data_IF_630766485211
#
_entry.id   IF_630766485211
#
_cell.length_a   1.000
_cell.length_b   1.000
_cell.length_c   1.000
_cell.angle_alpha   90.00
_cell.angle_beta   90.00
_cell.angle_gamma   90.00
#
_symmetry.space_group_name_H-M   'P 1'
#
loop_
_entity.id
_entity.type
_entity.pdbx_description
1 polymer ?
#
# COMPACT_ATOMS: atom_id res chain seq x y z
N UNK A 1 10.67 -34.23 -21.34
CA UNK A 1 9.44 -33.79 -22.46
C UNK A 1 8.28 -34.42 -21.71
N UNK A 2 7.91 -35.28 -20.40
CA UNK A 2 6.53 -35.79 -19.35
C UNK A 2 6.03 -34.38 -18.76
N UNK A 3 7.25 -33.70 -18.02
CA UNK A 3 6.46 -32.19 -17.46
C UNK A 3 5.95 -31.49 -18.61
N UNK A 4 6.21 -30.73 -19.61
CA UNK A 4 5.45 -29.99 -20.23
C UNK A 4 4.24 -29.89 -20.51
N UNK A 5 3.90 -31.57 -20.63
CA UNK A 5 2.51 -32.36 -21.38
C UNK A 5 1.36 -31.83 -19.44
N UNK A 6 1.99 -32.47 -18.83
CA UNK A 6 1.26 -32.37 -17.66
C UNK A 6 1.05 -30.73 -17.11
N UNK A 7 1.82 -30.23 -17.12
CA UNK A 7 1.75 -28.67 -17.10
C UNK A 7 0.61 -27.81 -17.76
N UNK A 8 0.85 -28.17 -19.21
CA UNK A 8 -0.39 -27.90 -19.93
C UNK A 8 -1.82 -28.62 -19.91
N UNK A 9 -2.05 -30.08 -19.19
CA UNK A 9 -3.39 -30.39 -18.88
C UNK A 9 -3.75 -29.06 -17.47
N UNK A 10 -3.16 -29.02 -16.54
CA UNK A 10 -3.08 -28.20 -15.19
C UNK A 10 -3.64 -27.29 -15.95
N UNK A 11 -2.87 -26.10 -16.37
CA UNK A 11 -3.37 -24.91 -16.74
C UNK A 11 -4.77 -25.08 -17.21
N UNK A 12 -5.40 -25.77 -18.68
CA UNK A 12 -6.34 -26.19 -19.32
C UNK A 12 -7.32 -26.12 -18.18
N UNK A 13 -7.10 -27.55 -17.48
CA UNK A 13 -7.76 -27.67 -16.13
C UNK A 13 -8.31 -26.56 -15.72
N UNK A 14 -7.57 -25.98 -15.19
CA UNK A 14 -7.81 -24.60 -13.77
C UNK A 14 -8.50 -23.56 -15.13
N UNK A 15 -8.29 -23.40 -15.94
CA UNK A 15 -9.00 -22.28 -16.75
C UNK A 15 -10.34 -22.79 -17.10
N UNK A 16 -10.75 -24.50 -17.55
CA UNK A 16 -11.95 -24.94 -17.79
C UNK A 16 -12.80 -25.30 -16.30
N UNK A 17 -12.63 -25.27 -15.57
CA UNK A 17 -12.58 -24.91 -14.02
C UNK A 17 -13.43 -23.82 -13.74
N UNK A 18 -12.56 -23.15 -14.20
CA UNK A 18 -13.24 -20.97 -14.05
C UNK A 18 -14.53 -20.81 -14.64
N UNK A 19 -14.07 -21.44 -15.61
CA UNK A 19 -15.62 -21.26 -17.01
C UNK A 19 -16.91 -21.29 -16.39
N UNK A 20 -16.82 -22.52 -15.90
CA UNK A 20 -18.44 -22.94 -15.41
C UNK A 20 -19.08 -22.66 -14.19
N UNK A 21 -19.74 -21.35 -14.52
CA UNK A 21 -20.29 -20.26 -13.51
C UNK A 21 -21.53 -20.70 -13.09
N UNK A 22 -22.04 -22.04 -12.82
CA UNK A 22 -23.34 -22.73 -12.47
C UNK A 22 -23.01 -23.85 -10.97
N UNK A 23 -22.01 -23.77 -10.67
CA UNK A 23 -21.76 -24.41 -9.57
C UNK A 23 -21.64 -23.67 -8.20
N UNK A 24 -22.04 -24.23 -7.09
CA UNK A 24 -22.69 -24.04 -5.82
C UNK A 24 -20.99 -23.21 -5.40
N UNK A 25 -20.84 -22.17 -4.32
CA UNK A 25 -19.74 -21.69 -3.86
C UNK A 25 -19.02 -22.79 -3.18
N UNK A 26 -19.76 -24.09 -2.39
CA UNK A 26 -19.04 -24.69 -1.44
C UNK A 26 -18.43 -26.16 -2.80
N UNK A 27 -19.24 -25.96 -3.65
CA UNK A 27 -18.33 -27.20 -4.16
C UNK A 27 -17.32 -26.62 -5.57
N UNK A 28 -17.03 -25.36 -5.82
CA UNK A 28 -15.78 -24.77 -6.09
C UNK A 28 -15.05 -24.83 -4.87
N UNK A 29 -15.04 -24.52 -4.17
CA UNK A 29 -14.11 -24.27 -2.46
C UNK A 29 -13.91 -26.11 -2.50
N UNK A 30 -14.44 -26.90 -2.26
CA UNK A 30 -13.77 -28.80 -2.28
C UNK A 30 -13.35 -28.56 -3.72
N UNK A 31 -14.01 -27.99 -4.83
CA UNK A 31 -13.01 -28.55 -6.30
C UNK A 31 -11.13 -27.78 -5.67
N UNK A 32 -11.58 -26.54 -5.47
CA UNK A 32 -10.09 -26.04 -5.37
C UNK A 32 -9.24 -26.87 -4.27
N UNK A 33 -10.00 -27.52 -3.14
CA UNK A 33 -9.27 -27.71 -1.54
C UNK A 33 -8.90 -29.42 -2.06
N UNK A 34 -9.73 -30.02 -3.11
CA UNK A 34 -9.11 -31.17 -3.72
C UNK A 34 -8.09 -31.17 -4.83
N UNK A 35 -8.08 -30.03 -5.47
CA UNK A 35 -6.76 -29.71 -6.73
C UNK A 35 -5.58 -29.29 -5.98
N UNK A 36 -5.86 -28.74 -4.37
CA UNK A 36 -4.36 -28.00 -3.73
C UNK A 36 -3.84 -29.12 -3.15
N UNK A 37 -4.81 -30.28 -2.90
CA UNK A 37 -3.77 -31.35 -2.21
C UNK A 37 -3.58 -31.98 -3.10
N UNK A 38 -4.28 -32.46 -4.18
CA UNK A 38 -3.16 -33.22 -5.55
C UNK A 38 -2.02 -32.90 -5.55
N UNK A 39 -1.57 -31.31 -5.69
CA UNK A 39 -0.52 -30.52 -6.30
C UNK A 39 0.29 -30.94 -5.68
N UNK A 40 -0.13 -30.93 -4.15
CA UNK A 40 0.26 -30.81 -2.93
C UNK A 40 1.20 -32.25 -2.33
N UNK A 41 0.76 -32.81 -2.54
CA UNK A 41 1.13 -34.26 -2.57
C UNK A 41 2.61 -34.63 -3.70
N UNK A 42 2.96 -34.26 -4.55
CA UNK A 42 3.80 -34.78 -5.39
C UNK A 42 5.10 -33.48 -4.94
N UNK A 43 4.50 -32.58 -4.44
CA UNK A 43 5.81 -31.32 -4.31
C UNK A 43 6.77 -31.36 -2.91
N UNK A 44 5.62 -32.10 -2.63
CA UNK A 44 6.67 -32.90 -0.52
C UNK A 44 7.58 -33.61 -0.88
N UNK A 45 7.72 -34.35 -1.78
CA UNK A 45 8.67 -35.43 -2.81
C UNK A 45 10.33 -34.97 -3.19
N UNK A 46 9.98 -33.49 -3.74
CA UNK A 46 11.02 -32.88 -4.05
C UNK A 46 12.12 -31.99 -3.77
N UNK A 47 11.78 -32.28 -2.46
CA UNK A 47 12.54 -30.94 -1.18
C UNK A 47 14.50 -31.42 -0.85
N UNK A 48 14.33 -30.82 -1.97
CA UNK A 48 16.51 -30.89 -1.81
C UNK A 48 16.59 -28.66 -1.26
N UNK A 49 18.19 -28.81 -0.57
CA UNK A 49 18.02 -27.66 -0.14
C UNK A 49 18.85 -26.69 -1.19
N UNK A 50 18.21 -25.40 -1.49
CA UNK A 50 18.52 -24.45 -2.12
C UNK A 50 19.27 -23.39 -2.07
N UNK A 51 20.53 -23.53 -2.77
CA UNK A 51 21.95 -22.51 -2.31
C UNK A 51 21.40 -21.58 -3.10
N UNK A 52 22.77 -20.51 -2.76
CA UNK A 52 22.40 -19.38 -3.00
C UNK A 52 21.25 -19.18 -4.36
N UNK A 53 20.13 -18.79 -4.77
CA UNK A 53 19.69 -17.98 -5.79
C UNK A 53 20.28 -17.74 -6.81
N UNK A 54 20.42 -17.82 -8.08
CA UNK A 54 20.75 -17.95 -9.33
C UNK A 54 20.16 -17.70 -10.27
N UNK A 55 20.10 -16.94 -11.24
CA UNK A 55 19.78 -16.45 -12.62
C UNK A 55 19.34 -17.84 -13.36
N UNK A 56 18.21 -18.22 -13.50
CA UNK A 56 18.15 -19.20 -14.80
C UNK A 56 18.57 -18.83 -15.75
N UNK A 57 19.21 -19.85 -17.01
CA UNK A 57 18.99 -19.14 -18.43
C UNK A 57 18.63 -19.92 -19.48
N UNK A 58 18.63 -19.37 -20.66
CA UNK A 58 17.95 -19.84 -21.84
C UNK A 58 16.10 -19.79 -21.65
N UNK A 59 15.47 -21.15 -21.57
CA UNK A 59 14.29 -21.22 -21.92
C UNK A 59 13.38 -20.99 -20.66
N UNK A 60 14.27 -21.45 -19.63
CA UNK A 60 14.53 -21.39 -18.08
C UNK A 60 14.25 -20.24 -17.36
N UNK A 61 14.74 -19.21 -17.66
CA UNK A 61 14.62 -17.80 -17.58
C UNK A 61 12.88 -16.65 -17.96
N UNK A 62 12.31 -17.69 -19.11
CA UNK A 62 11.42 -17.26 -19.18
C UNK A 62 9.61 -17.87 -18.55
N UNK A 63 10.62 -19.56 -18.24
CA UNK A 63 9.48 -20.12 -17.66
C UNK A 63 9.29 -19.96 -16.20
N UNK A 64 10.52 -19.58 -14.70
CA UNK A 64 10.43 -18.53 -14.30
C UNK A 64 9.96 -17.46 -13.81
N UNK A 65 9.60 -16.69 -15.09
CA UNK A 65 8.62 -15.88 -15.04
C UNK A 65 7.05 -15.85 -14.85
N UNK A 66 6.58 -16.73 -15.24
CA UNK A 66 5.29 -17.34 -15.33
C UNK A 66 4.75 -17.14 -14.05
N UNK A 67 5.27 -17.48 -12.93
CA UNK A 67 4.21 -17.10 -11.26
C UNK A 67 3.69 -16.00 -10.83
N UNK A 68 4.87 -14.79 -11.38
CA UNK A 68 4.82 -13.43 -10.99
C UNK A 68 3.97 -12.95 -12.40
N UNK A 69 3.77 -13.20 -13.77
CA UNK A 69 2.60 -12.83 -14.40
C UNK A 69 1.28 -13.47 -14.03
N UNK A 70 1.49 -14.53 -13.46
CA UNK A 70 0.06 -14.92 -13.19
C UNK A 70 -0.90 -14.27 -11.84
N UNK A 71 -0.18 -14.18 -11.08
CA UNK A 71 -0.06 -13.49 -9.46
C UNK A 71 -0.47 -11.78 -10.21
N UNK A 72 0.18 -11.36 -11.25
CA UNK A 72 -0.65 -9.87 -12.14
C UNK A 72 -1.34 -9.86 -12.82
N UNK A 73 -1.94 -10.88 -13.43
CA UNK A 73 -3.10 -10.94 -13.97
C UNK A 73 -4.17 -11.31 -13.05
N UNK A 74 -3.87 -12.07 -11.91
CA UNK A 74 -5.11 -12.52 -11.12
C UNK A 74 -5.49 -11.12 -10.61
N UNK A 75 -4.10 -10.31 -9.78
CA UNK A 75 -4.42 -9.02 -9.76
C UNK A 75 -5.44 -8.32 -10.23
N UNK A 76 -5.04 -7.96 -11.24
CA UNK A 76 -5.69 -7.08 -12.54
C UNK A 76 -7.30 -7.82 -13.07
N UNK A 77 -7.64 -8.79 -12.48
CA UNK A 77 -9.16 -9.64 -12.37
C UNK A 77 -9.61 -9.14 -10.93
N UNK A 78 -9.22 -8.78 -10.00
CA UNK A 78 -9.49 -8.14 -9.04
C UNK A 78 -9.84 -9.28 -8.04
N UNK A 79 -8.79 -10.71 -8.10
CA UNK A 79 -8.41 -11.80 -6.95
C UNK A 79 -8.13 -10.91 -5.97
N UNK A 80 -8.15 -11.75 -4.86
CA UNK A 80 -7.82 -11.30 -3.43
C UNK A 80 -6.04 -11.91 -3.70
N UNK A 81 -5.81 -10.53 -3.24
CA UNK A 81 -4.17 -10.96 -3.03
C UNK A 81 -3.87 -12.07 -2.67
N UNK A 82 -4.03 -12.57 -1.48
CA UNK A 82 -4.11 -13.78 -0.61
C UNK A 82 -4.17 -15.06 -1.48
N UNK A 83 -4.99 -15.11 -2.03
CA UNK A 83 -5.45 -15.95 -3.75
C UNK A 83 -4.22 -15.88 -4.23
N UNK A 84 -4.33 -14.84 -5.15
CA UNK A 84 -3.05 -14.79 -6.38
C UNK A 84 -1.87 -15.04 -6.11
N UNK A 85 -1.58 -14.23 -4.64
CA UNK A 85 0.13 -14.96 -4.08
C UNK A 85 0.04 -16.56 -4.02
N UNK A 86 -0.54 -17.26 -3.34
CA UNK A 86 -1.22 -18.49 -2.84
C UNK A 86 -0.76 -19.27 -4.55
N UNK A 87 -1.41 -19.25 -5.43
CA UNK A 87 -1.47 -19.11 -6.44
C UNK A 87 -0.14 -19.62 -7.76
N UNK A 88 0.19 -18.15 -7.45
CA UNK A 88 1.54 -17.91 -8.01
C UNK A 88 2.52 -19.17 -7.50
N UNK A 89 2.88 -18.80 -6.01
CA UNK A 89 3.43 -19.36 -5.02
C UNK A 89 4.03 -20.79 -5.52
N UNK A 90 2.43 -21.97 -5.34
CA UNK A 90 2.45 -22.80 -5.80
C UNK A 90 2.78 -23.21 -7.76
N UNK A 91 2.48 -22.06 -8.16
CA UNK A 91 3.57 -22.32 -9.52
C UNK A 91 4.54 -22.55 -9.51
N UNK A 92 5.25 -21.46 -8.84
CA UNK A 92 6.61 -21.47 -8.21
C UNK A 92 7.11 -22.34 -7.74
N UNK A 93 7.12 -22.71 -6.78
CA UNK A 93 7.25 -24.34 -6.15
C UNK A 93 7.63 -25.29 -7.27
N UNK A 94 6.04 -25.62 -8.05
CA UNK A 94 6.09 -26.61 -9.09
C UNK A 94 7.46 -26.56 -10.26
N UNK A 95 7.64 -24.49 -10.49
CA UNK A 95 8.64 -24.33 -11.82
C UNK A 95 9.89 -24.60 -11.04
N UNK A 96 9.85 -24.06 -9.72
CA UNK A 96 11.45 -24.58 -9.12
C UNK A 96 11.81 -25.35 -8.42
N UNK A 97 10.87 -26.45 -8.41
CA UNK A 97 11.48 -27.46 -7.31
C UNK A 97 11.56 -26.97 -6.34
N UNK A 98 10.57 -26.06 -5.22
CA UNK A 98 10.80 -25.37 -4.10
C UNK A 98 9.67 -26.25 -3.08
N UNK A 99 10.82 -26.73 -2.20
CA UNK A 99 9.54 -27.80 -1.23
C UNK A 99 9.10 -26.93 -0.37
N UNK A 100 8.40 -27.98 0.19
CA UNK A 100 7.24 -26.93 1.42
C UNK A 100 8.09 -26.72 2.14
N UNK A 101 9.09 -27.21 3.16
CA UNK A 101 10.12 -27.22 4.39
C UNK A 101 10.56 -25.15 3.70
N UNK A 102 10.94 -25.21 2.71
CA UNK A 102 11.30 -23.90 2.00
C UNK A 102 10.19 -22.61 2.07
N UNK A 103 9.06 -23.24 1.31
CA UNK A 103 8.08 -22.26 1.64
C UNK A 103 7.58 -22.02 2.49
N UNK A 104 7.76 -22.88 4.07
CA UNK A 104 6.72 -22.68 5.36
C UNK A 104 8.14 -21.93 5.96
N UNK A 105 9.36 -22.05 5.64
CA UNK A 105 10.19 -20.93 6.05
C UNK A 105 10.14 -19.54 5.78
N UNK A 106 9.78 -19.84 4.34
CA UNK A 106 9.59 -18.19 3.92
C UNK A 106 8.25 -17.40 4.52
N UNK A 107 7.07 -17.83 4.67
CA UNK A 107 5.85 -17.95 5.16
C UNK A 107 6.05 -17.09 7.07
N UNK A 108 7.24 -18.19 7.68
CA UNK A 108 7.80 -18.36 9.06
C UNK A 108 8.15 -16.81 8.94
N UNK A 109 8.84 -16.06 8.15
CA UNK A 109 10.07 -15.23 8.12
C UNK A 109 9.50 -13.98 7.26
N UNK A 110 8.34 -13.83 6.86
CA UNK A 110 7.55 -12.93 6.12
C UNK A 110 6.91 -12.07 7.26
N UNK A 111 6.27 -13.01 7.64
CA UNK A 111 5.18 -12.07 8.70
C UNK A 111 5.19 -11.51 9.66
N UNK A 112 6.51 -12.05 10.32
CA UNK A 112 7.27 -11.50 11.83
C UNK A 112 7.28 -10.06 11.29
N UNK A 113 8.46 -10.01 9.87
CA UNK A 113 9.31 -9.19 9.15
C UNK A 113 8.44 -8.23 9.29
N UNK A 114 7.00 -8.27 8.68
CA UNK A 114 5.66 -7.35 8.01
C UNK A 114 5.42 -6.66 9.74
N UNK A 115 4.85 -7.61 10.66
CA UNK A 115 4.48 -7.28 11.67
C UNK A 115 5.66 -6.34 12.83
N UNK A 116 7.13 -6.93 12.67
CA UNK A 116 8.01 -6.45 13.40
C UNK A 116 8.20 -4.71 12.46
N UNK A 117 7.18 -3.86 11.87
CA UNK A 117 7.35 -2.66 11.54
C UNK A 117 6.67 -1.74 12.44
N UNK A 118 7.36 -1.08 13.32
CA UNK A 118 6.53 -0.70 14.78
C UNK A 118 6.38 0.70 14.55
N UNK A 119 7.39 1.43 13.52
CA UNK A 119 6.85 3.23 13.56
C UNK A 119 5.28 3.31 12.57
N UNK A 120 5.40 2.74 11.43
CA UNK A 120 4.30 2.68 10.79
C UNK A 120 2.87 2.30 11.22
N UNK A 121 3.33 1.41 12.63
CA UNK A 121 1.97 0.92 13.17
C UNK A 121 1.78 2.04 14.22
N UNK A 122 2.41 2.65 14.74
CA UNK A 122 2.18 3.82 15.83
C UNK A 122 1.51 5.23 14.89
N UNK A 123 2.31 5.37 13.96
CA UNK A 123 1.88 6.40 13.34
C UNK A 123 -0.15 6.12 12.32
N UNK A 124 0.11 5.09 12.11
CA UNK A 124 -0.94 4.28 11.98
C UNK A 124 -2.63 4.94 12.94
N UNK A 125 -1.56 4.30 14.06
CA UNK A 125 -3.09 4.78 15.75
C UNK A 125 -2.52 5.52 15.88
N UNK A 126 -2.16 6.74 15.84
CA UNK A 126 -2.13 8.13 15.99
C UNK A 126 -3.06 8.81 14.96
N UNK A 127 -3.03 8.64 13.74
CA UNK A 127 -3.54 9.30 12.77
C UNK A 127 -5.10 8.95 12.99
N UNK A 128 -5.47 7.23 13.27
CA UNK A 128 -6.55 7.32 13.52
C UNK A 128 -7.30 7.91 14.72
N UNK A 129 -6.55 8.08 16.11
CA UNK A 129 -7.11 8.89 16.79
C UNK A 129 -7.58 10.38 16.29
N UNK A 130 -6.41 10.80 15.76
CA UNK A 130 -6.47 12.60 14.94
C UNK A 130 -8.09 12.29 14.20
N UNK A 131 -8.35 11.24 13.19
CA UNK A 131 -9.44 10.92 12.23
C UNK A 131 -10.37 10.83 13.39
N UNK A 132 -10.68 10.34 13.89
CA UNK A 132 -11.97 9.86 15.13
C UNK A 132 -11.99 10.88 16.40
N UNK A 133 -10.96 11.82 16.58
CA UNK A 133 -11.20 13.17 16.89
C UNK A 133 -11.94 14.15 16.08
N UNK A 134 -12.13 14.26 14.75
CA UNK A 134 -12.72 15.02 13.73
C UNK A 134 -11.79 16.08 13.11
N UNK A 135 -10.64 15.98 13.42
CA UNK A 135 -9.39 16.67 12.81
C UNK A 135 -9.23 17.06 10.86
N UNK A 136 -9.64 15.89 10.70
CA UNK A 136 -9.77 15.65 9.24
C UNK A 136 -11.02 16.70 8.97
N UNK A 137 -12.11 16.73 9.37
CA UNK A 137 -13.19 16.89 9.09
C UNK A 137 -13.51 18.48 9.56
N UNK A 138 -12.63 19.03 10.16
CA UNK A 138 -12.35 20.36 10.56
C UNK A 138 -11.41 20.76 9.82
N UNK A 139 -10.92 20.57 9.26
CA UNK A 139 -9.55 21.20 8.19
C UNK A 139 -10.25 21.00 6.93
N UNK A 140 -11.62 19.82 6.51
CA UNK A 140 -12.05 20.01 5.17
C UNK A 140 -12.82 21.21 5.24
N UNK A 141 -14.01 21.41 6.77
CA UNK A 141 -14.81 22.58 6.75
C UNK A 141 -14.09 23.66 6.36
N UNK A 142 -13.37 23.87 7.09
CA UNK A 142 -12.21 25.46 6.70
C UNK A 142 -12.26 25.55 5.58
N UNK A 143 -11.63 24.37 4.68
CA UNK A 143 -11.21 24.40 3.14
C UNK A 143 -12.56 24.70 2.62
N UNK A 144 -13.80 24.21 2.51
CA UNK A 144 -14.69 24.73 2.23
C UNK A 144 -14.99 26.23 1.83
N UNK A 145 -14.87 26.05 3.32
CA UNK A 145 -15.05 28.31 3.84
C UNK A 145 -14.27 29.03 3.11
N UNK A 146 -13.23 28.54 2.88
CA UNK A 146 -11.92 29.32 2.62
C UNK A 146 -12.53 29.58 1.14
N UNK A 147 -12.25 28.41 0.51
CA UNK A 147 -13.04 28.20 -1.07
C UNK A 147 -13.99 28.83 -1.94
N UNK A 148 -14.64 29.62 -0.75
CA UNK A 148 -16.30 30.44 -1.06
C UNK A 148 -16.96 29.22 -1.68
N UNK A 149 -16.98 27.53 -1.58
CA UNK A 149 -17.39 26.77 -2.11
C UNK A 149 -17.54 25.86 -3.56
N UNK A 150 -15.82 26.49 -3.79
CA UNK A 150 -15.31 25.86 -5.11
C UNK A 150 -15.02 24.68 -5.24
N UNK A 151 -15.78 23.99 -5.72
CA UNK A 151 -15.54 22.75 -5.82
C UNK A 151 -14.29 21.35 -6.58
N UNK A 152 -13.81 22.58 -7.14
CA UNK A 152 -12.33 22.59 -7.77
C UNK A 152 -11.07 22.29 -6.70
N UNK A 153 -11.21 23.59 -5.89
CA UNK A 153 -10.16 23.75 -4.88
C UNK A 153 -10.50 22.90 -3.65
N UNK A 154 -11.53 22.58 -3.04
CA UNK A 154 -11.66 21.53 -2.59
C UNK A 154 -11.27 20.36 -2.79
N UNK A 155 -11.44 19.80 -3.87
CA UNK A 155 -10.79 17.86 -4.27
C UNK A 155 -9.17 18.52 -4.58
N UNK A 156 -8.94 19.78 -4.62
CA UNK A 156 -7.16 20.02 -4.72
C UNK A 156 -6.88 19.83 -3.20
N UNK A 157 -7.81 20.92 -2.19
CA UNK A 157 -7.35 20.58 -0.81
C UNK A 157 -7.28 18.72 -0.13
N UNK A 158 -8.49 18.49 -0.79
CA UNK A 158 -8.66 16.31 -0.54
C UNK A 158 -7.26 16.19 -0.58
N UNK A 159 -6.98 15.98 -2.07
CA UNK A 159 -5.73 15.36 -2.38
C UNK A 159 -4.28 16.06 -1.58
N UNK A 160 -4.49 17.26 -1.42
CA UNK A 160 -3.19 17.52 -0.29
C UNK A 160 -3.39 16.93 1.15
N UNK A 161 -4.54 16.49 1.36
CA UNK A 161 -4.72 15.92 2.78
C UNK A 161 -4.35 14.55 2.77
N UNK A 162 -4.68 14.17 1.74
CA UNK A 162 -4.35 12.44 1.49
C UNK A 162 -3.21 12.43 1.57
N UNK A 163 -2.56 13.25 0.60
CA UNK A 163 -1.15 12.89 0.76
C UNK A 163 0.13 13.35 1.69
N UNK A 164 -0.47 14.54 2.70
CA UNK A 164 -0.01 14.58 3.98
C UNK A 164 -0.32 13.30 4.67
N UNK A 165 -1.60 13.43 5.16
CA UNK A 165 -2.19 12.23 5.95
C UNK A 165 -1.04 11.15 5.31
N UNK A 166 -1.20 10.46 4.39
CA UNK A 166 -0.57 9.36 4.18
C UNK A 166 1.04 9.40 4.13
N UNK A 167 1.74 10.83 3.76
CA UNK A 167 3.15 11.12 4.22
C UNK A 167 3.26 10.45 5.96
N UNK A 168 2.00 11.17 6.56
CA UNK A 168 2.81 11.14 8.19
C UNK A 168 2.42 9.68 9.13
N UNK A 169 1.35 9.00 8.27
CA UNK A 169 0.92 7.78 8.82
C UNK A 169 2.17 6.78 7.81
N UNK A 170 2.78 7.05 7.05
CA UNK A 170 3.39 6.08 6.37
C UNK A 170 2.62 4.60 5.44
N UNK A 171 1.64 4.74 5.41
CA UNK A 171 0.62 3.84 5.01
C UNK A 171 -0.32 4.48 4.59
N UNK A 172 -0.10 3.91 2.81
CA UNK A 172 -1.06 4.37 1.93
C UNK A 172 -2.47 4.32 1.83
N UNK A 173 -2.98 3.30 2.06
CA UNK A 173 -4.05 2.54 2.37
C UNK A 173 -5.11 2.82 3.23
N UNK A 174 -4.45 3.08 4.85
CA UNK A 174 -4.94 3.47 6.01
C UNK A 174 -5.58 5.30 5.86
N UNK A 175 -4.73 6.04 5.33
CA UNK A 175 -4.95 7.60 5.09
C UNK A 175 -6.22 7.43 4.13
N UNK A 176 -6.30 6.26 2.94
CA UNK A 176 -6.99 6.46 1.93
C UNK A 176 -8.80 6.22 2.33
N UNK A 177 -8.44 4.83 3.33
CA UNK A 177 -9.75 4.40 3.62
C UNK A 177 -10.55 5.64 4.63
N UNK A 178 -9.75 7.06 5.14
CA UNK A 178 -10.26 7.50 6.61
C UNK A 178 -10.89 8.81 5.50
N UNK A 179 -10.28 9.22 4.27
CA UNK A 179 -10.14 10.38 3.95
C UNK A 179 -10.88 10.45 2.29
N UNK A 180 -10.71 9.20 1.79
CA UNK A 180 -11.92 8.62 1.06
C UNK A 180 -13.36 9.19 1.23
N UNK A 181 -14.17 8.52 2.05
CA UNK A 181 -15.40 8.50 2.25
C UNK A 181 -15.65 10.04 2.13
N UNK A 182 -14.97 10.60 2.97
CA UNK A 182 -15.07 12.27 3.05
C UNK A 182 -15.06 12.93 1.63
N UNK A 183 -14.30 12.94 1.08
CA UNK A 183 -14.12 13.22 -0.15
C UNK A 183 -15.37 12.92 -1.08
N UNK A 184 -15.25 11.52 -1.08
CA UNK A 184 -16.91 11.05 -1.63
C UNK A 184 -18.31 11.59 -1.18
N UNK A 185 -18.34 11.75 -0.02
CA UNK A 185 -19.49 12.88 0.65
C UNK A 185 -19.56 14.14 0.10
N UNK A 186 -18.20 15.07 0.00
CA UNK A 186 -18.15 16.36 -0.20
C UNK A 186 -18.18 16.01 -1.49
N UNK A 187 -17.91 15.73 -2.70
CA UNK A 187 -17.63 16.00 -3.95
C UNK A 187 -18.10 15.14 -4.94
N UNK A 188 -18.29 13.93 -4.50
CA UNK A 188 -18.97 12.91 -5.19
C UNK A 188 -17.48 12.12 -5.86
N UNK A 189 -17.85 10.45 -6.32
CA UNK A 189 -17.21 9.63 -6.89
C UNK A 189 -16.77 10.09 -8.54
N UNK A 190 -15.96 10.93 -8.62
CA UNK A 190 -15.09 11.72 -9.75
C UNK A 190 -14.13 10.82 -10.22
N UNK A 191 -13.87 10.00 -11.60
CA UNK A 191 -12.87 9.44 -11.89
C UNK A 191 -11.43 10.02 -11.52
N UNK A 192 -11.26 11.34 -12.08
CA UNK A 192 -9.97 11.98 -12.16
C UNK A 192 -9.84 12.32 -10.34
N UNK A 193 -10.29 12.57 -9.61
CA UNK A 193 -10.05 12.77 -8.23
C UNK A 193 -9.94 11.43 -7.48
N UNK A 194 -10.20 10.19 -8.23
CA UNK A 194 -10.21 8.54 -7.64
C UNK A 194 -8.51 8.59 -7.81
N UNK A 195 -8.46 9.13 -9.32
CA UNK A 195 -7.30 8.87 -9.58
C UNK A 195 -5.83 9.98 -9.18
N UNK A 196 -6.17 11.15 -9.04
CA UNK A 196 -5.19 11.82 -7.93
C UNK A 196 -4.92 11.18 -6.83
N UNK A 197 -6.10 10.99 -6.24
CA UNK A 197 -6.06 10.24 -4.68
C UNK A 197 -5.22 9.14 -4.77
N UNK A 198 -5.20 8.40 -5.32
CA UNK A 198 -4.38 6.99 -6.00
C UNK A 198 -2.72 7.29 -6.13
N UNK A 199 -2.48 8.13 -6.85
CA UNK A 199 -1.42 8.89 -7.40
C UNK A 199 -0.45 9.32 -5.80
N UNK A 200 -1.30 10.81 -5.22
CA UNK A 200 -1.28 11.56 -4.32
C UNK A 200 -0.50 10.33 -2.90
N UNK A 201 -1.64 9.38 -2.75
CA UNK A 201 -1.22 8.25 -1.99
C UNK A 201 0.24 7.26 -2.18
N UNK A 202 -0.17 7.56 -3.35
CA UNK A 202 1.16 5.70 -3.71
C UNK A 202 2.28 6.78 -3.57
N UNK A 203 2.84 7.98 -3.98
CA UNK A 203 3.97 8.78 -3.95
C UNK A 203 4.23 9.21 -2.50
N UNK A 204 3.31 9.10 -1.72
CA UNK A 204 3.42 9.98 -0.26
C UNK A 204 3.97 8.39 0.58
N UNK A 205 3.21 7.69 0.09
CA UNK A 205 3.64 6.36 0.27
C UNK A 205 4.94 5.61 1.03
N UNK A 206 5.29 6.00 -0.71
CA UNK A 206 6.86 5.07 -1.25
C UNK A 206 7.92 6.05 -0.73
N UNK A 207 7.42 7.32 -0.90
CA UNK A 207 8.52 8.55 0.11
C UNK A 207 8.51 8.81 1.18
N UNK A 208 7.58 8.28 2.16
CA UNK A 208 7.36 9.31 3.98
C UNK A 208 8.33 8.39 4.53
N UNK A 209 9.31 9.14 5.40
CA UNK A 209 10.18 8.41 6.35
C UNK A 209 9.45 7.57 7.11
N UNK A 210 8.62 7.15 7.28
CA UNK A 210 7.56 6.81 8.48
C UNK A 210 6.95 5.25 7.95
N UNK A 211 7.45 5.25 6.40
CA UNK A 211 6.87 3.87 5.47
C UNK A 211 7.73 3.04 5.31
N UNK A 212 7.25 1.51 5.59
CA UNK A 212 8.14 0.19 4.93
C UNK A 212 8.83 0.62 3.74
N UNK A 213 8.71 1.11 2.74
CA UNK A 213 8.92 0.77 1.56
C UNK A 213 10.28 1.63 1.92
N UNK A 214 9.96 2.77 2.47
CA UNK A 214 11.58 4.05 2.68
C UNK A 214 12.41 3.44 3.43
N UNK A 215 11.97 2.03 4.38
CA UNK A 215 12.94 1.45 5.58
C UNK A 215 13.63 0.11 4.43
N UNK A 216 12.89 -0.54 3.55
CA UNK A 216 13.47 -1.53 2.93
C UNK A 216 14.38 -1.29 1.91
N UNK A 217 13.85 0.07 1.33
CA UNK A 217 14.88 0.36 0.19
C UNK A 217 16.36 0.99 1.30
N UNK A 218 16.20 1.65 1.82
CA UNK A 218 17.25 1.99 2.66
C UNK A 218 18.22 0.94 2.99
N UNK A 219 17.25 -0.46 3.92
CA UNK A 219 18.30 -1.52 4.36
C UNK A 219 18.73 -1.87 3.36
N UNK A 220 18.01 -2.35 2.38
CA UNK A 220 18.50 -2.87 0.88
C UNK A 220 19.63 -2.47 -0.05
N UNK A 221 19.51 -0.55 0.11
CA UNK A 221 20.47 -0.13 -0.60
C UNK A 221 21.77 0.44 -0.01
N UNK A 222 22.02 0.20 1.21
CA UNK A 222 22.59 0.57 2.51
C UNK A 222 22.70 1.78 2.83
N UNK A 223 21.83 2.88 2.34
CA UNK A 223 21.52 4.10 2.65
C UNK A 223 20.88 4.31 3.57
N UNK A 224 21.07 5.73 4.77
CA UNK A 224 20.27 5.89 5.79
C UNK A 224 18.65 6.19 5.12
N UNK A 225 17.28 6.23 6.03
CA UNK A 225 16.20 6.24 5.38
C UNK A 225 15.55 8.15 4.88
N UNK A 226 16.80 8.73 5.91
CA UNK A 226 16.89 10.77 5.70
C UNK A 226 17.57 10.58 4.25
N UNK A 227 18.64 9.91 4.03
CA UNK A 227 19.28 9.94 2.55
C UNK A 227 18.31 9.70 1.29
N UNK A 228 17.61 8.65 1.72
CA UNK A 228 16.55 7.87 0.44
C UNK A 228 15.57 9.02 0.24
N UNK A 229 14.84 9.46 1.57
CA UNK A 229 13.83 10.82 1.30
C UNK A 229 14.15 11.69 1.02
N UNK A 230 15.46 11.82 1.20
CA UNK A 230 15.85 13.74 0.48
C UNK A 230 16.13 13.51 -1.24
N UNK A 231 16.51 12.04 -1.21
CA UNK A 231 16.47 11.88 -3.04
C UNK A 231 15.35 12.18 -3.48
N UNK A 232 14.31 11.34 -2.71
CA UNK A 232 12.49 11.14 -3.48
C UNK A 232 12.15 12.61 -3.23
N UNK A 233 12.57 13.61 -2.25
CA UNK A 233 11.91 14.54 -2.16
C UNK A 233 11.26 15.33 -3.52
N UNK A 234 12.31 15.99 -4.59
CA UNK A 234 11.40 16.37 -5.57
C UNK A 234 10.49 15.62 -6.53
N UNK A 235 10.61 14.73 -6.24
CA UNK A 235 9.64 13.32 -7.18
C UNK A 235 8.22 13.43 -6.41
N UNK A 236 8.15 13.37 -4.97
CA UNK A 236 7.16 13.48 -4.17
C UNK A 236 6.57 15.08 -4.48
N UNK A 237 7.47 16.36 -4.70
CA UNK A 237 6.73 17.22 -4.97
C UNK A 237 5.97 17.31 -5.92
N UNK A 238 7.03 16.50 -7.21
CA UNK A 238 6.47 16.99 -8.24
C UNK A 238 5.29 15.76 -8.65
N UNK A 239 4.78 14.82 -8.04
CA UNK A 239 4.05 13.76 -8.41
C UNK A 239 2.55 14.31 -7.75
N UNK A 240 3.04 14.79 -6.17
CA UNK A 240 2.03 15.83 -5.68
C UNK A 240 1.37 16.67 -6.44
N UNK A 241 1.57 17.32 -6.98
CA UNK A 241 1.57 18.77 -7.56
C UNK A 241 0.99 17.91 -8.77
N UNK A 242 1.21 17.64 -9.56
CA UNK A 242 0.64 16.35 -10.66
C UNK A 242 -0.84 16.39 -10.38
N UNK A 243 -1.26 15.01 -9.20
CA UNK A 243 -2.47 14.92 -8.74
C UNK A 243 -3.62 15.93 -8.52
N UNK A 244 -2.45 17.30 -7.60
CA UNK A 244 -3.81 18.29 -7.30
C UNK A 244 -3.91 19.40 -8.53
N UNK A 245 -3.26 18.96 -9.73
CA UNK A 245 -3.75 19.52 -11.58
C UNK A 245 -5.01 18.59 -11.85
N UNK A 246 -4.47 17.78 -11.24
CA UNK A 246 -5.55 16.48 -11.89
C UNK A 246 -7.09 16.21 -11.19
N UNK A 247 -7.07 16.73 -10.12
CA UNK A 247 -7.90 16.52 -9.12
C UNK A 247 -8.90 17.81 -9.65
N UNK A 248 -8.22 19.13 -9.42
CA UNK A 248 -8.70 20.49 -10.13
C UNK A 248 -8.73 20.36 -11.02
N UNK A 249 -8.34 20.08 -12.36
CA UNK A 249 -8.99 19.79 -13.79
C UNK A 249 -10.03 19.16 -14.06
N UNK A 250 -9.90 17.89 -13.28
CA UNK A 250 -11.12 16.88 -13.84
C UNK A 250 -12.59 17.31 -12.93
N UNK A 251 -12.32 17.75 -11.51
CA UNK A 251 -13.87 18.23 -10.78
C UNK A 251 -13.86 19.63 -11.60
N UNK A 252 -12.93 20.93 -12.22
CA UNK A 252 -13.78 22.00 -12.96
C UNK A 252 -14.04 21.44 -14.28
N UNK A 253 -13.32 20.50 -14.94
CA UNK A 253 -14.22 19.95 -16.58
C UNK A 253 -15.11 19.08 -16.50
N UNK A 254 -15.70 18.15 -15.21
CA UNK A 254 -17.31 17.59 -15.41
C UNK A 254 -17.90 18.65 -15.06
N UNK A 255 -17.69 19.82 -13.92
CA UNK A 255 -19.11 20.70 -13.50
C UNK A 255 -19.57 20.30 -11.74
N UNK A 256 -18.47 19.51 -11.28
CA UNK A 256 -19.18 18.84 -10.05
C UNK A 256 -19.70 19.87 -9.18
N UNK A 257 -21.11 19.68 -8.99
CA UNK A 257 -21.47 20.61 -7.57
C UNK A 257 -20.97 20.00 -6.31
N UNK A 258 -21.39 21.30 -5.10
CA UNK A 258 -20.81 19.78 -3.49
C UNK A 258 -21.90 19.15 -3.80
N UNK A 259 -21.86 17.69 -3.13
CA UNK A 259 -23.12 17.23 -2.55
C UNK A 259 -23.42 17.68 -1.17
N UNK A 260 -24.59 18.18 -1.10
CA UNK A 260 -24.47 18.29 0.74
C UNK A 260 -24.33 17.06 1.72
N UNK A 261 -23.35 17.43 2.42
CA UNK A 261 -22.37 16.54 3.54
C UNK A 261 -23.25 16.31 5.02
N UNK A 262 -23.61 15.00 5.22
CA UNK A 262 -24.67 14.81 6.11
C UNK A 262 -24.18 15.44 7.88
N UNK A 263 -22.84 15.94 8.12
CA UNK A 263 -22.11 16.00 8.71
C UNK A 263 -22.63 17.68 9.12
N UNK A 264 -23.36 18.02 9.75
CA UNK A 264 -24.25 19.66 9.73
C UNK A 264 -23.47 20.19 11.66
N UNK A 265 -22.74 18.78 12.20
CA UNK A 265 -21.59 19.49 13.20
C UNK A 265 -20.85 20.61 13.20
N UNK A 266 -19.88 19.96 12.22
CA UNK A 266 -18.46 21.05 11.96
C UNK A 266 -19.44 22.22 11.02
N UNK A 267 -20.46 22.85 10.56
CA UNK A 267 -20.88 23.64 10.12
C UNK A 267 -21.31 24.43 10.76
N UNK A 268 -21.99 24.13 11.67
CA UNK A 268 -22.30 25.37 13.07
C UNK A 268 -21.14 25.94 13.53
N UNK A 269 -19.90 25.36 14.08
CA UNK A 269 -18.38 25.93 14.76
C UNK A 269 -18.01 27.10 14.15
N UNK A 270 -17.59 27.58 14.59
CA UNK A 270 -16.81 29.08 14.22
C UNK A 270 -15.58 28.98 13.41
N UNK A 271 -14.79 29.47 12.64
CA UNK A 271 -13.42 29.34 12.30
C UNK A 271 -12.40 29.06 13.06
N UNK A 272 -12.78 29.43 14.34
CA UNK A 272 -11.15 29.63 15.30
C UNK A 272 -11.29 28.22 15.87
N UNK A 273 -12.61 27.50 16.13
CA UNK A 273 -12.63 26.53 16.87
C UNK A 273 -12.60 25.27 15.47
N UNK A 274 -12.89 25.30 14.40
CA UNK A 274 -12.92 24.70 13.53
C UNK A 274 -10.61 24.53 12.71
N UNK A 275 -10.72 25.64 13.29
CA UNK A 275 -8.82 25.90 13.25
C UNK A 275 -8.07 25.16 14.20
N UNK A 276 -8.70 25.46 16.17
CA UNK A 276 -8.18 24.49 17.08
C UNK A 276 -8.20 22.92 17.26
N UNK A 277 -9.59 22.44 16.64
CA UNK A 277 -9.76 21.18 15.92
C UNK A 277 -8.81 20.00 14.95
N UNK A 278 -8.34 21.19 14.31
CA UNK A 278 -7.61 20.95 13.08
C UNK A 278 -6.01 20.71 13.81
N UNK A 279 -5.67 21.47 14.86
CA UNK A 279 -4.26 21.61 15.35
C UNK A 279 -3.92 20.55 15.57
N UNK A 280 -4.24 18.78 15.94
CA UNK A 280 -3.55 17.82 16.13
C UNK A 280 -3.15 17.31 14.87
N UNK A 281 -3.79 17.23 13.47
CA UNK A 281 -3.60 17.05 12.68
C UNK A 281 -1.82 17.73 11.81
N UNK A 282 -2.26 19.39 12.12
CA UNK A 282 -1.01 19.84 11.35
C UNK A 282 0.10 19.58 12.76
N UNK A 283 0.26 19.55 13.48
CA UNK A 283 1.05 19.04 14.81
C UNK A 283 1.98 17.78 14.06
N UNK A 284 0.80 16.39 13.83
CA UNK A 284 1.70 15.29 13.87
C UNK A 284 2.22 14.94 11.90
N UNK A 285 1.54 15.87 11.05
CA UNK A 285 2.36 16.44 10.02
C UNK A 285 3.62 17.29 10.33
N UNK A 286 3.64 18.09 10.87
CA UNK A 286 4.88 18.97 10.86
C UNK A 286 5.81 17.86 11.45
N UNK A 287 5.64 17.39 12.72
CA UNK A 287 6.47 16.41 13.55
C UNK A 287 6.80 15.53 12.58
N UNK A 288 6.47 14.74 11.52
CA UNK A 288 6.51 13.63 10.94
C UNK A 288 7.45 14.15 9.53
N UNK A 289 7.32 15.18 9.00
CA UNK A 289 7.93 16.03 7.93
C UNK A 289 9.28 16.66 8.59
N UNK A 290 9.02 17.64 9.65
CA UNK A 290 10.29 18.22 9.97
C UNK A 290 10.96 17.82 11.24
N UNK A 291 10.32 16.81 11.82
CA UNK A 291 11.11 16.18 12.64
C UNK A 291 12.59 15.80 12.80
N UNK A 292 12.71 15.10 11.77
CA UNK A 292 14.03 14.99 10.98
C UNK A 292 14.84 15.87 11.33
N UNK A 293 14.21 17.05 10.29
CA UNK A 293 15.50 18.10 10.12
C UNK A 293 15.96 18.65 11.72
N UNK A 294 14.92 18.95 12.37
CA UNK A 294 14.88 19.47 13.30
C UNK A 294 15.75 18.58 14.50
N UNK A 295 15.83 17.35 14.84
CA UNK A 295 16.78 16.19 15.85
C UNK A 295 17.79 16.35 15.04
N UNK A 296 18.72 16.61 13.62
CA UNK A 296 19.41 17.46 13.33
C UNK A 296 20.31 18.79 13.40
N UNK A 297 19.45 19.51 13.58
CA UNK A 297 19.87 20.74 13.68
C UNK A 297 19.83 20.75 15.49
N UNK A 298 19.26 19.88 15.86
CA UNK A 298 19.11 20.06 17.94
C UNK A 298 20.64 19.42 18.31
N UNK A 299 20.99 18.41 16.96
CA UNK A 299 21.79 17.48 17.75
C UNK A 299 21.28 15.89 18.72
N UNK A 300 20.02 15.90 18.95
CA UNK A 300 19.44 14.97 19.11
C UNK A 300 18.28 14.54 18.65
N UNK A 301 17.84 12.97 19.04
CA UNK A 301 16.07 12.62 18.71
C UNK A 301 15.23 13.17 19.50
N UNK A 302 14.82 14.33 19.55
CA UNK A 302 13.82 14.94 20.03
C UNK A 302 12.41 14.10 18.93
N UNK A 303 12.18 14.69 18.18
CA UNK A 303 10.93 14.29 17.37
C UNK A 303 10.98 12.81 17.10
N UNK A 304 10.74 11.70 17.76
CA UNK A 304 10.75 10.54 17.98
C UNK A 304 9.38 9.81 17.64
N UNK A 305 9.26 9.10 17.62
CA UNK A 305 7.28 8.04 17.08
C UNK A 305 6.60 8.65 18.60
N UNK A 306 7.69 7.97 19.98
CA UNK A 306 7.11 7.79 20.88
C UNK A 306 6.32 9.38 21.32
N UNK A 307 7.35 10.66 21.31
CA UNK A 307 6.88 11.75 22.03
C UNK A 307 6.08 12.41 20.78
N UNK A 308 6.02 12.54 19.64
CA UNK A 308 5.00 13.00 18.95
C UNK A 308 3.78 12.06 19.02
N UNK A 309 3.68 10.87 19.30
CA UNK A 309 2.25 10.65 19.68
C UNK A 309 2.06 11.13 20.81
N UNK A 310 2.23 11.14 22.14
CA UNK A 310 2.00 11.68 23.31
C UNK A 310 1.92 13.07 23.12
N UNK A 311 2.28 14.13 22.59
CA UNK A 311 1.49 15.54 22.68
C UNK A 311 0.98 15.56 21.79
N UNK A 312 0.60 14.55 20.34
CA UNK A 312 -0.21 14.49 19.15
C UNK A 312 -1.93 14.21 20.45
N UNK A 313 -1.41 13.38 21.36
CA UNK A 313 -2.36 12.63 22.43
C UNK A 313 -3.15 13.67 23.00
N UNK A 314 -2.23 14.37 23.91
CA UNK A 314 -2.33 15.99 24.60
C UNK A 314 -3.01 17.07 23.86
N UNK A 315 -2.47 17.34 22.50
CA UNK A 315 -3.55 18.09 21.66
C UNK A 315 -4.83 17.87 21.33
N UNK A 316 -5.54 16.50 20.76
CA UNK A 316 -6.49 15.47 20.76
C UNK A 316 -7.49 16.28 22.05
N UNK A 317 -6.71 15.87 23.41
CA UNK A 317 -7.15 16.08 24.55
C UNK A 317 -7.72 17.60 24.76
N UNK A 318 -6.80 18.53 24.29
CA UNK A 318 -6.62 19.83 24.56
C UNK A 318 -7.89 21.47 23.75
N UNK A 319 -7.69 20.14 22.02
CA UNK A 319 -8.13 21.10 21.06
C UNK A 319 -9.60 20.33 20.80
N UNK A 320 -10.43 19.37 20.77
CA UNK A 320 -11.19 18.53 20.59
C UNK A 320 -11.93 18.34 21.97
N UNK A 321 -13.23 17.99 21.98
CA UNK A 321 -14.19 17.48 22.76
C UNK A 321 -13.83 15.61 22.59
N UNK A 322 -12.45 15.25 22.52
CA UNK A 322 -12.39 13.90 22.32
C UNK A 322 -11.75 13.24 23.52
N UNK A 323 -12.46 12.99 24.91
CA UNK A 323 -11.80 12.42 25.96
C UNK A 323 -10.21 11.46 25.82
N UNK A 324 -9.53 11.30 26.67
CA UNK A 324 -8.10 10.54 26.50
C UNK A 324 -8.25 9.25 26.54
N UNK A 325 -9.41 8.81 26.91
CA UNK A 325 -10.29 7.18 27.20
C UNK A 325 -10.23 6.73 25.47
N UNK A 326 -11.00 7.70 25.06
CA UNK A 326 -11.37 7.47 23.27
C UNK A 326 -10.15 7.52 22.41
N UNK A 327 -9.31 8.66 22.64
CA UNK A 327 -8.53 9.00 21.93
C UNK A 327 -7.43 8.00 21.92
N UNK A 328 -7.15 6.92 23.43
CA UNK A 328 -6.31 5.43 23.65
C UNK A 328 -7.09 4.58 22.65
N UNK A 329 -8.85 4.33 22.67
CA UNK A 329 -9.55 3.18 21.78
C UNK A 329 -9.53 3.37 20.76
N UNK A 330 -9.51 4.58 19.90
CA UNK A 330 -9.48 5.07 18.18
C UNK A 330 -7.70 4.58 17.91
N UNK A 331 -6.53 5.05 18.74
CA UNK A 331 -5.50 4.50 18.56
C UNK A 331 -4.86 2.51 18.55
N UNK A 332 -6.08 1.96 19.53
CA UNK A 332 -6.22 0.54 19.51
C UNK A 332 -6.86 0.11 18.62
N UNK A 333 -7.95 0.97 17.79
CA UNK A 333 -8.71 0.67 16.56
C UNK A 333 -7.57 0.59 15.27
N UNK A 334 -6.85 1.64 15.32
CA UNK A 334 -5.76 2.24 13.93
C UNK A 334 -4.62 1.55 14.20
N UNK A 335 -4.42 0.64 14.82
CA UNK A 335 -3.50 -0.42 15.26
C UNK A 335 -4.18 -1.98 14.84
N UNK A 336 -5.25 -2.46 15.02
CA UNK A 336 -5.96 -3.30 14.74
C UNK A 336 -6.04 -3.37 13.34
N UNK A 337 -6.56 -2.62 12.61
CA UNK A 337 -6.74 -1.86 11.37
C UNK A 337 -4.95 -2.30 10.69
N UNK A 338 -4.09 -1.85 11.06
CA UNK A 338 -2.39 -1.64 9.99
C UNK A 338 -2.19 -3.27 10.41
N UNK A 339 -1.94 -3.59 11.45
CA UNK A 339 -2.03 -5.52 12.14
C UNK A 339 -2.29 -6.20 11.19
N UNK A 340 -3.90 -6.19 11.43
CA UNK A 340 -4.43 -7.01 9.93
C UNK A 340 -3.93 -6.95 8.61
N UNK A 341 -3.61 -5.80 8.07
CA UNK A 341 -3.21 -5.30 6.78
C UNK A 341 -1.86 -5.71 6.67
N UNK A 342 -0.45 -5.56 7.72
CA UNK A 342 0.53 -6.20 7.82
C UNK A 342 0.41 -7.94 7.75
N UNK A 343 -0.50 -8.41 8.40
CA UNK A 343 -0.60 -9.68 8.73
C UNK A 343 -0.74 -10.55 6.81
N UNK A 344 -1.99 -9.67 6.57
CA UNK A 344 -2.06 -10.16 4.83
C UNK A 344 -1.14 -9.77 3.91
N UNK A 345 -0.39 -9.05 4.35
CA UNK A 345 1.16 -8.23 2.93
C UNK A 345 2.09 -9.34 3.64
N UNK A 346 2.53 -9.83 4.64
CA UNK A 346 3.08 -10.74 5.10
C UNK A 346 2.70 -12.38 4.52
N UNK A 347 1.76 -12.31 4.49
CA UNK A 347 0.77 -13.65 3.90
C UNK A 347 1.51 -13.72 2.78
N UNK A 348 1.13 -12.61 1.98
CA UNK A 348 1.56 -12.57 0.56
C UNK A 348 2.76 -12.48 -0.11
N UNK A 349 3.65 -11.97 0.99
CA UNK A 349 5.11 -11.67 0.63
C UNK A 349 5.85 -13.33 1.03
N UNK A 350 5.65 -13.99 1.61
CA UNK A 350 5.70 -15.01 1.69
C UNK A 350 5.24 -15.70 0.13
N UNK A 351 4.50 -15.77 0.05
CA UNK A 351 4.36 -16.16 -1.33
C UNK A 351 4.95 -15.34 -2.40
N UNK A 352 5.45 -14.60 -2.81
CA UNK A 352 5.95 -13.58 -3.39
C UNK A 352 7.69 -14.28 -3.29
N UNK A 353 7.98 -14.20 -1.85
CA UNK A 353 9.42 -14.21 -1.54
C UNK A 353 9.80 -15.88 -2.32
N UNK A 354 8.82 -17.24 -2.23
CA UNK A 354 8.64 -18.22 -2.60
C UNK A 354 8.85 -18.12 -4.73
N UNK A 355 8.67 -17.45 -4.99
CA UNK A 355 8.53 -16.41 -6.38
C UNK A 355 9.69 -16.46 -6.58
N UNK A 356 10.42 -15.50 -5.98
CA UNK A 356 11.90 -15.16 -5.93
C UNK A 356 12.87 -15.85 -5.65
N UNK A 357 13.13 -16.89 -4.99
CA UNK A 357 13.45 -18.13 -4.78
C UNK A 357 13.79 -18.69 -6.68
N UNK A 358 12.72 -19.26 -7.52
CA UNK A 358 13.05 -19.05 -9.00
C UNK A 358 14.62 -18.68 -9.43
N UNK A 359 15.08 -17.25 -9.47
CA UNK A 359 15.07 -16.51 -9.71
C UNK A 359 14.58 -15.15 -10.48
N UNK A 360 13.45 -15.58 -10.52
CA UNK A 360 12.33 -14.87 -11.31
C UNK A 360 12.83 -13.06 -11.18
N UNK A 361 13.05 -12.43 -9.79
CA UNK A 361 13.83 -11.37 -9.60
C UNK A 361 15.28 -10.87 -10.50
N UNK A 362 16.02 -12.08 -10.30
CA UNK A 362 17.05 -11.71 -10.66
C UNK A 362 17.11 -11.53 -12.52
N UNK A 363 16.55 -12.67 -13.46
CA UNK A 363 16.27 -12.56 -14.93
C UNK A 363 15.68 -11.53 -14.98
N UNK A 364 14.42 -10.71 -14.27
CA UNK A 364 14.32 -8.98 -14.68
C UNK A 364 15.31 -8.35 -14.53
N UNK A 365 15.91 -8.33 -13.61
CA UNK A 365 17.02 -7.42 -13.10
C UNK A 365 18.46 -7.51 -13.66
N UNK A 366 18.64 -8.62 -14.62
CA UNK A 366 19.27 -8.74 -15.70
C UNK A 366 19.29 -8.09 -17.25
N UNK A 367 17.66 -8.25 -17.26
CA UNK A 367 17.37 -7.55 -18.55
C UNK A 367 17.51 -5.95 -18.59
N UNK A 368 17.82 -5.42 -17.34
CA UNK A 368 17.29 -3.88 -17.24
C UNK A 368 19.37 -3.73 -16.64
N UNK A 369 20.37 -4.87 -16.45
CA UNK A 369 21.62 -4.52 -16.47
C UNK A 369 22.18 -4.50 -17.68
N UNK A 370 21.80 -5.02 -18.74
CA UNK A 370 22.10 -5.90 -19.98
C UNK A 370 21.63 -5.02 -21.22
N UNK A 371 20.82 -4.33 -20.53
CA UNK A 371 19.91 -3.01 -21.47
C UNK A 371 21.16 -1.92 -22.43
N UNK A 372 21.08 -1.89 -23.45
CA UNK A 372 21.88 -0.45 -23.65
C UNK A 372 21.70 0.52 -23.93
N UNK A 373 22.43 1.27 -23.47
CA UNK A 373 22.47 2.40 -22.69
C UNK A 373 21.14 3.40 -22.85
N UNK A 374 20.78 3.30 -24.23
CA UNK A 374 19.44 4.06 -25.23
C UNK A 374 17.95 3.50 -24.44
N UNK A 375 17.85 2.98 -24.22
CA UNK A 375 16.58 1.97 -23.56
C UNK A 375 17.11 1.58 -21.88
N UNK A 376 18.30 1.48 -21.60
CA UNK A 376 18.26 1.46 -19.87
C UNK A 376 17.45 1.90 -19.14
N UNK A 377 17.12 3.15 -19.55
CA UNK A 377 16.21 4.19 -18.56
C UNK A 377 14.62 3.38 -18.53
N UNK A 378 13.74 3.34 -19.95
CA UNK A 378 12.70 2.45 -20.21
C UNK A 378 12.74 1.38 -19.56
N UNK A 379 13.65 0.01 -19.72
CA UNK A 379 13.61 -0.85 -19.18
C UNK A 379 13.94 -1.15 -17.77
N UNK A 380 14.25 -0.29 -17.24
CA UNK A 380 14.44 -0.07 -15.41
C UNK A 380 12.98 0.33 -15.02
N UNK A 381 11.92 1.30 -16.03
CA UNK A 381 10.92 1.61 -15.88
C UNK A 381 9.96 0.47 -15.92
N UNK A 382 9.87 -0.70 -16.78
CA UNK A 382 8.95 -1.17 -16.73
C UNK A 382 9.42 -2.58 -15.97
N UNK A 383 10.40 -2.94 -16.16
CA UNK A 383 10.93 -3.66 -14.90
C UNK A 383 10.51 -3.48 -13.38
N UNK A 384 10.89 -1.85 -13.33
CA UNK A 384 10.10 -1.36 -11.70
C UNK A 384 9.09 -1.70 -11.55
N UNK A 385 7.65 -1.09 -12.82
CA UNK A 385 6.69 -1.54 -12.90
C UNK A 385 5.94 -2.81 -12.58
N UNK A 386 6.65 -3.95 -13.33
CA UNK A 386 6.89 -5.47 -13.27
C UNK A 386 6.61 -5.82 -11.68
N UNK A 387 7.69 -5.39 -10.98
CA UNK A 387 8.23 -5.46 -9.94
C UNK A 387 6.98 -5.04 -9.33
N UNK A 388 6.54 -3.61 -8.96
CA UNK A 388 6.11 -2.64 -8.20
C UNK A 388 4.91 -2.59 -8.26
N UNK A 389 3.73 -3.36 -9.20
CA UNK A 389 2.47 -3.76 -9.29
C UNK A 389 2.30 -4.66 -8.03
N UNK A 390 2.49 -5.87 -7.91
CA UNK A 390 2.71 -6.43 -6.79
C UNK A 390 2.45 -6.12 -5.96
N UNK A 391 3.12 -5.47 -5.19
CA UNK A 391 3.99 -4.54 -3.90
C UNK A 391 2.61 -3.14 -3.68
N UNK A 392 2.08 -2.54 -5.05
CA UNK A 392 1.55 -1.55 -4.69
C UNK A 392 -0.17 -2.09 -4.98
N UNK A 393 -0.39 -3.07 -5.18
CA UNK A 393 -1.84 -3.80 -5.65
C UNK A 393 -2.45 -3.49 -4.37
N UNK A 394 -2.21 -3.33 -2.60
CA UNK A 394 -2.25 -3.32 -1.99
C UNK A 394 -2.94 -1.69 -1.70
N UNK A 395 -2.26 -0.79 -2.25
CA UNK A 395 -3.11 0.82 -2.08
C UNK A 395 -4.13 0.97 -2.95
N UNK A 396 -4.42 -0.09 -4.09
CA UNK A 396 -5.02 -0.05 -5.34
C UNK A 396 -6.73 -0.47 -4.80
N UNK A 397 -6.38 -1.89 -3.76
CA UNK A 397 -7.17 -2.56 -3.74
C UNK A 397 -8.27 -1.74 -2.67
N UNK A 398 -7.78 -0.98 -1.72
CA UNK A 398 -8.11 -0.21 -0.81
C UNK A 398 -9.39 0.96 -1.60
N UNK A 399 -8.60 1.28 -2.18
CA UNK A 399 -9.03 2.81 -3.11
C UNK A 399 -10.71 1.73 -4.08
N UNK A 400 -10.67 0.59 -4.36
CA UNK A 400 -11.92 0.46 -5.11
C UNK A 400 -12.54 -0.50 -4.14
N UNK A 401 -12.72 -0.35 -3.03
CA UNK A 401 -13.58 -1.26 -2.10
C UNK A 401 -14.45 -0.06 -1.07
N UNK A 402 -14.09 1.29 -1.36
CA UNK A 402 -14.55 2.72 -1.44
C UNK A 402 -15.44 3.30 -2.22
#
# INVERSE_FOLDING_TARGET
>A
MRSAESIRCCVALAFFLLEESKMKKSSKVALMFAFLVSIFVPVAAFADEIGDVVAPTGIMALVVIIPLIVVLVLLFMKVDMIIAGLIGGVLAMLIGGIGLKEANKQMLEAIPMMLGITVPIINSAVAMAVFKAGSYSAALTLAKRGTKGKVEYVSAFIVILLAAATYMSGIGGGSAMVIAPLAFAAVGVVPELIAAMSLAAAVSFTTSPASLESSIVSKLGDISVGSYVSTMRPYWLFFVALAIVLAFWGTKHRNVGFKESADDEFDKKSNGELFKITLPAIFLLFAVIFGPIVNDLIGFAFFTPLVYMILTLVLIFLCTDFSMNKSVEAMVDGSTYILTRLFQVGIFLAFINVIAQTGTFAVIAGVAENAPAFIVVPVAILTGILIGIPAGAYVGSVLTLV
#
